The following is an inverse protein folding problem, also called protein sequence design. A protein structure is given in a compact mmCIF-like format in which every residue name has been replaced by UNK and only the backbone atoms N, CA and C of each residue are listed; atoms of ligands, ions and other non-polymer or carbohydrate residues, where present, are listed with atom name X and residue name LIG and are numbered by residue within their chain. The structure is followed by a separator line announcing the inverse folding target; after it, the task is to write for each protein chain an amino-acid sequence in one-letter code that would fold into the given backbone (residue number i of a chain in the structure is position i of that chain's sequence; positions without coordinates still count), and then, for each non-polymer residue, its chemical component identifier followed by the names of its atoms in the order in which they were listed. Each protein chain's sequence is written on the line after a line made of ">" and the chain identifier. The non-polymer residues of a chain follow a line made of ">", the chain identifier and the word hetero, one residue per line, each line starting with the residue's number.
data_IF_699740851935
#
_entry.id   IF_699740851935
#
_cell.length_a   1.000
_cell.length_b   1.000
_cell.length_c   1.000
_cell.angle_alpha   90.00
_cell.angle_beta   90.00
_cell.angle_gamma   90.00
#
_symmetry.space_group_name_H-M   'P 1'
#
loop_
_entity.id
_entity.type
_entity.pdbx_description
1 polymer ?
#
# COMPACT_ATOMS: atom_id res chain seq x y z
N UNK A 1 -16.89 19.13 19.91
CA UNK A 1 -16.91 18.69 18.87
C UNK A 1 -18.57 18.93 18.32
N UNK A 2 -18.54 19.91 17.01
CA UNK A 2 -19.81 19.48 16.79
C UNK A 2 -19.86 18.39 15.51
N UNK A 3 -20.84 17.80 15.01
CA UNK A 3 -21.37 17.25 14.21
C UNK A 3 -20.56 17.57 12.74
N UNK A 4 -20.37 18.77 12.15
CA UNK A 4 -19.29 19.41 11.44
C UNK A 4 -17.97 19.32 11.68
N UNK A 5 -17.72 19.60 12.68
CA UNK A 5 -16.50 19.30 12.96
C UNK A 5 -15.53 17.77 13.15
N UNK A 6 -16.88 16.56 13.05
CA UNK A 6 -16.13 14.97 12.93
C UNK A 6 -16.36 15.00 11.15
N UNK A 7 -17.08 15.54 10.80
CA UNK A 7 -17.24 15.48 9.30
C UNK A 7 -16.28 16.31 8.90
N UNK A 8 -15.49 17.56 8.83
CA UNK A 8 -14.33 17.98 8.57
C UNK A 8 -13.22 16.96 8.50
N UNK A 9 -12.98 16.55 9.83
CA UNK A 9 -11.80 15.63 10.84
C UNK A 9 -11.61 14.41 9.56
N UNK A 10 -12.72 13.48 9.65
CA UNK A 10 -13.19 12.34 8.47
C UNK A 10 -12.37 12.64 7.22
N UNK A 11 -13.24 13.85 6.24
CA UNK A 11 -12.79 14.24 5.45
C UNK A 11 -11.35 14.53 5.02
N UNK A 12 -10.60 15.11 5.85
CA UNK A 12 -8.96 15.53 6.17
C UNK A 12 -8.27 14.31 6.15
N UNK A 13 -8.45 12.78 6.78
CA UNK A 13 -8.44 11.54 7.12
C UNK A 13 -7.98 11.03 6.21
N UNK A 14 -9.10 11.07 5.33
CA UNK A 14 -9.61 10.06 4.11
C UNK A 14 -8.78 10.62 3.27
N UNK A 15 -8.55 11.99 2.89
CA UNK A 15 -7.60 12.64 1.94
C UNK A 15 -6.14 12.73 2.51
N UNK A 16 -5.62 12.41 3.73
CA UNK A 16 -4.41 12.30 4.01
C UNK A 16 -4.09 10.29 3.41
N UNK A 17 -5.21 9.72 3.89
CA UNK A 17 -5.14 8.26 3.47
C UNK A 17 -4.83 8.45 2.33
N UNK A 18 -5.66 8.44 0.89
CA UNK A 18 -5.40 8.74 -0.36
C UNK A 18 -4.51 9.17 -0.69
N UNK A 19 -4.14 10.22 -0.31
CA UNK A 19 -2.15 10.66 -0.56
C UNK A 19 -0.92 9.73 -0.36
N UNK A 20 -1.62 8.70 0.97
CA UNK A 20 -0.82 7.81 1.23
C UNK A 20 -0.42 6.48 0.62
N UNK A 21 -1.62 6.29 0.00
CA UNK A 21 -1.81 5.14 -1.37
C UNK A 21 -0.90 5.42 -2.45
N UNK A 22 -1.13 6.45 -3.17
CA UNK A 22 -1.20 7.13 -4.17
C UNK A 22 0.67 7.05 -4.19
N UNK A 23 1.44 7.35 -3.02
CA UNK A 23 2.97 7.66 -2.90
C UNK A 23 2.69 5.47 -2.44
N UNK A 24 2.41 4.55 -1.91
CA UNK A 24 2.72 3.08 -1.86
C UNK A 24 2.63 2.35 -3.53
N UNK A 25 1.80 3.43 -4.18
CA UNK A 25 1.06 2.86 -5.61
C UNK A 25 2.77 2.80 -6.43
N UNK A 26 3.03 4.04 -6.37
CA UNK A 26 4.34 5.14 -6.65
C UNK A 26 5.63 4.23 -6.44
N UNK A 27 5.78 3.80 -5.33
CA UNK A 27 6.88 3.46 -4.05
C UNK A 27 6.89 1.81 -4.91
N UNK A 28 5.56 0.83 -5.10
CA UNK A 28 5.78 -0.04 -5.61
C UNK A 28 6.20 -0.50 -7.40
N UNK A 29 5.32 0.60 -7.78
CA UNK A 29 6.10 0.78 -9.28
C UNK A 29 7.78 0.60 -9.66
N UNK A 30 8.05 1.77 -8.44
CA UNK A 30 9.86 1.74 -8.42
C UNK A 30 10.51 0.28 -8.35
N UNK A 31 9.66 -0.25 -6.67
CA UNK A 31 10.00 -1.75 -6.56
C UNK A 31 10.06 -2.64 -7.37
N UNK A 32 8.91 -2.44 -8.16
CA UNK A 32 8.68 -3.57 -9.38
C UNK A 32 9.94 -3.77 -10.63
N UNK A 33 10.00 -2.19 -10.78
CA UNK A 33 11.48 -1.93 -11.67
C UNK A 33 12.37 -2.74 -11.24
N UNK A 34 12.92 -2.51 -9.94
CA UNK A 34 13.95 -2.83 -9.63
C UNK A 34 14.19 -4.41 -9.13
N UNK A 35 13.04 -4.61 -8.78
CA UNK A 35 12.69 -6.30 -8.02
C UNK A 35 12.72 -7.01 -10.02
N UNK A 36 12.41 -6.86 -10.67
CA UNK A 36 12.64 -7.46 -12.22
C UNK A 36 14.10 -7.06 -12.33
N UNK A 37 14.84 -6.49 -12.48
CA UNK A 37 16.27 -6.08 -12.59
C UNK A 37 17.04 -7.10 -11.82
N UNK A 38 16.26 -6.85 -10.38
CA UNK A 38 17.06 -8.30 -9.48
C UNK A 38 16.91 -9.83 -9.81
N UNK A 39 15.59 -9.87 -10.52
CA UNK A 39 15.24 -11.35 -10.75
C UNK A 39 16.30 -11.97 -12.06
N UNK A 40 16.44 -10.69 -13.02
CA UNK A 40 16.93 -10.61 -14.22
C UNK A 40 18.44 -11.45 -13.70
N UNK A 41 18.85 -10.23 -12.74
CA UNK A 41 20.60 -10.88 -12.11
C UNK A 41 20.56 -12.45 -11.69
N UNK A 42 19.96 -12.30 -10.58
CA UNK A 42 19.47 -13.82 -10.22
C UNK A 42 18.98 -15.05 -11.30
N UNK A 43 18.32 -15.04 -12.25
CA UNK A 43 18.19 -16.13 -12.94
C UNK A 43 18.23 -17.16 -13.38
N UNK A 44 19.88 -17.51 -13.03
CA UNK A 44 20.04 -18.88 -12.84
C UNK A 44 20.79 -19.16 -11.54
N UNK A 45 20.74 -18.92 -10.90
CA UNK A 45 21.33 -18.93 -9.26
C UNK A 45 20.27 -19.90 -8.63
N UNK A 46 20.94 -20.88 -7.66
CA UNK A 46 19.81 -21.90 -7.03
C UNK A 46 20.66 -21.32 -5.59
N UNK A 47 21.48 -20.18 -5.75
CA UNK A 47 22.09 -20.00 -4.17
C UNK A 47 21.40 -19.95 -3.06
N UNK A 48 21.10 -20.51 -1.84
CA UNK A 48 19.68 -20.00 -1.03
C UNK A 48 19.81 -18.82 -0.42
N UNK A 49 20.83 -17.60 -0.45
CA UNK A 49 20.81 -16.08 -0.44
C UNK A 49 20.16 -15.53 -1.42
N UNK A 50 20.31 -16.10 -2.36
CA UNK A 50 19.29 -15.66 -3.84
C UNK A 50 18.27 -15.90 -4.22
N UNK A 51 17.84 -17.36 -3.26
CA UNK A 51 15.80 -18.27 -3.25
C UNK A 51 14.98 -17.27 -1.90
N UNK A 52 16.42 -16.80 -0.77
CA UNK A 52 15.74 -15.70 0.32
C UNK A 52 15.68 -14.46 -0.24
N UNK A 53 16.25 -14.11 -1.13
CA UNK A 53 16.24 -12.55 -1.80
C UNK A 53 14.97 -12.41 -2.95
N UNK A 54 14.59 -13.46 -4.09
CA UNK A 54 13.67 -13.63 -4.31
C UNK A 54 11.96 -13.77 -3.49
N UNK A 55 12.46 -14.35 -2.61
CA UNK A 55 11.08 -14.70 -1.77
C UNK A 55 10.49 -13.50 -1.27
N UNK A 56 11.78 -12.36 -0.84
CA UNK A 56 11.34 -11.43 0.00
C UNK A 56 11.07 -10.43 -0.88
N UNK A 57 11.34 -10.08 -2.13
CA UNK A 57 10.67 -9.60 -3.36
C UNK A 57 8.99 -10.06 -3.62
N UNK A 58 8.91 -10.90 -3.69
CA UNK A 58 7.31 -11.88 -3.60
C UNK A 58 6.76 -11.08 -2.74
N UNK A 59 6.82 -10.90 -1.44
CA UNK A 59 6.27 -10.57 0.07
C UNK A 59 6.28 -9.37 -0.60
N UNK A 60 7.06 -8.52 -0.37
CA UNK A 60 6.72 -7.14 -0.55
C UNK A 60 5.39 -6.45 -1.39
N UNK A 61 5.60 -7.04 -2.63
CA UNK A 61 4.33 -6.64 -3.05
C UNK A 61 3.40 -6.96 -2.70
N UNK A 62 2.79 -8.43 -2.10
CA UNK A 62 1.91 -8.30 -1.46
C UNK A 62 1.61 -7.63 -0.37
N UNK A 63 2.18 -7.72 0.69
CA UNK A 63 2.47 -6.69 2.13
C UNK A 63 1.88 -4.75 1.57
N UNK A 64 2.47 -4.32 0.15
CA UNK A 64 2.15 -3.40 -0.07
C UNK A 64 0.52 -3.38 -0.47
N UNK A 65 0.20 -3.64 -1.55
CA UNK A 65 -1.00 -4.32 -2.47
C UNK A 65 -2.40 -4.41 -0.82
N UNK A 66 -1.66 -5.06 -0.16
CA UNK A 66 -2.25 -5.33 0.74
C UNK A 66 -2.72 -4.26 2.06
N UNK A 67 -1.70 -3.51 2.00
CA UNK A 67 -1.81 -2.69 2.81
C UNK A 67 -3.02 -1.00 1.90
N UNK A 68 -2.49 -1.23 0.69
CA UNK A 68 -3.52 -0.11 -0.29
C UNK A 68 -5.02 -1.07 0.56
N UNK A 69 -5.58 -1.79 0.25
CA UNK A 69 -6.59 -2.61 0.14
C UNK A 69 -7.08 -1.73 1.57
N UNK A 70 -6.43 -2.50 2.85
CA UNK A 70 -7.09 -1.93 3.83
C UNK A 70 -7.30 -0.83 3.92
N UNK A 71 -6.69 0.25 3.77
CA UNK A 71 -6.35 2.10 3.89
C UNK A 71 -7.73 2.42 2.71
N UNK A 72 -7.91 1.26 1.44
CA UNK A 72 -9.45 1.79 0.87
C UNK A 72 -10.55 1.11 2.01
N UNK A 73 -10.98 0.34 2.23
CA UNK A 73 -11.99 -0.47 3.02
C UNK A 73 -11.82 0.80 4.07
N UNK A 74 -10.81 1.59 4.84
CA UNK A 74 -10.84 2.18 6.06
C UNK A 74 -11.60 3.43 5.72
N UNK A 75 -11.27 4.28 4.15
CA UNK A 75 -11.86 5.67 3.92
C UNK A 75 -13.63 5.08 3.75
N UNK A 76 -13.50 4.00 3.00
CA UNK A 76 -14.91 3.38 2.77
C UNK A 76 -16.02 3.56 3.96
N UNK A 77 -15.35 2.60 5.01
CA UNK A 77 -15.79 2.68 6.78
C UNK A 77 -15.93 3.79 7.22
N UNK A 78 -15.10 4.79 6.82
CA UNK A 78 -15.23 6.15 7.43
C UNK A 78 -16.42 7.21 7.14
N UNK A 79 -16.43 7.11 5.46
CA UNK A 79 -17.49 7.51 4.79
C UNK A 79 -18.75 6.81 4.91
N UNK A 80 -19.05 5.40 5.21
CA UNK A 80 -20.09 4.87 5.61
C UNK A 80 -21.05 5.42 7.29
N UNK A 81 -19.90 5.89 7.98
CA UNK A 81 -19.84 6.50 9.38
C UNK A 81 -20.32 7.88 8.86
N UNK A 82 -19.87 8.52 8.45
CA UNK A 82 -20.29 9.88 7.83
C UNK A 82 -21.40 10.09 7.56
N UNK A 83 -22.15 9.68 6.45
CA UNK A 83 -23.35 9.05 6.10
C UNK A 83 -24.25 8.91 7.16
N UNK A 84 -24.11 8.61 8.21
CA UNK A 84 -24.91 7.97 9.10
C UNK A 84 -25.01 9.10 10.72
N UNK A 85 -24.54 10.42 10.74
CA UNK A 85 -24.16 11.50 11.22
C UNK A 85 -25.20 12.47 10.65
#
# INVERSE_FOLDING_TARGET
>A
MSVDDVKRTVELGNEAVRQGCQILEQALAEAAEAGALARATMHDSAHDEVEKAKAKLDSLEREVELAIRRFGAAVQNANDYVAKL
#
